data_IF_128076108856
#
_entry.id   IF_128076108856
#
_cell.length_a   1.000
_cell.length_b   1.000
_cell.length_c   1.000
_cell.angle_alpha   90.00
_cell.angle_beta   90.00
_cell.angle_gamma   90.00
#
_symmetry.space_group_name_H-M   'P 1'
#
loop_
_entity.id
_entity.type
_entity.pdbx_description
1 polymer ?
#
# COMPACT_ATOMS: atom_id res chain seq x y z
N UNK A 1 15.33 -16.17 -5.58
CA UNK A 1 14.95 -16.93 -6.62
C UNK A 1 15.04 -16.20 -7.54
N UNK A 2 15.56 -17.36 -8.21
CA UNK A 2 16.28 -17.28 -9.91
C UNK A 2 14.87 -16.38 -11.12
N UNK A 3 15.42 -16.22 -11.84
CA UNK A 3 14.70 -16.18 -13.26
C UNK A 3 13.59 -17.18 -13.70
N UNK A 4 14.33 -18.36 -13.39
CA UNK A 4 13.72 -19.27 -13.97
C UNK A 4 12.03 -19.89 -13.33
N UNK A 5 12.75 -19.14 -11.46
CA UNK A 5 11.88 -19.68 -10.37
C UNK A 5 10.21 -19.08 -10.63
N UNK A 6 10.56 -17.28 -10.48
CA UNK A 6 9.86 -16.64 -11.34
C UNK A 6 8.72 -16.80 -12.31
N UNK A 7 9.64 -17.04 -13.56
CA UNK A 7 8.77 -17.46 -14.45
C UNK A 7 7.87 -18.89 -14.24
N UNK A 8 8.24 -20.06 -13.73
CA UNK A 8 7.71 -21.40 -13.52
C UNK A 8 6.72 -20.42 -12.34
N UNK A 9 6.63 -19.49 -11.40
CA UNK A 9 5.43 -19.32 -10.45
C UNK A 9 4.32 -18.84 -11.75
N UNK A 10 5.00 -17.73 -12.48
CA UNK A 10 4.21 -17.02 -13.04
C UNK A 10 3.09 -18.23 -14.06
N UNK A 11 4.26 -19.19 -14.74
CA UNK A 11 3.23 -19.90 -15.74
C UNK A 11 2.51 -21.21 -14.89
N UNK A 12 2.53 -21.13 -13.24
CA UNK A 12 1.43 -22.02 -12.33
C UNK A 12 0.23 -20.83 -12.46
N UNK A 13 0.85 -19.19 -12.66
CA UNK A 13 -0.41 -18.79 -11.88
C UNK A 13 -1.24 -18.65 -12.96
N UNK A 14 -1.04 -18.68 -14.81
CA UNK A 14 -1.57 -18.91 -15.74
C UNK A 14 -2.09 -20.13 -16.14
N UNK A 15 -1.56 -21.34 -15.29
CA UNK A 15 -2.26 -22.51 -15.47
C UNK A 15 -3.75 -22.70 -15.08
N UNK A 16 -3.54 -21.54 -14.00
CA UNK A 16 -4.99 -21.04 -13.07
C UNK A 16 -6.15 -20.18 -13.35
N UNK A 17 -5.57 -19.61 -14.67
CA UNK A 17 -6.54 -19.13 -15.48
C UNK A 17 -5.89 -17.55 -14.48
N UNK A 18 -4.48 -17.05 -13.96
CA UNK A 18 -4.06 -15.50 -13.41
C UNK A 18 -3.12 -15.31 -14.23
N UNK A 19 -3.31 -14.16 -15.19
CA UNK A 19 -2.17 -13.91 -15.81
C UNK A 19 -1.81 -12.24 -15.15
N UNK A 20 -0.50 -12.39 -15.23
CA UNK A 20 0.46 -10.71 -14.54
C UNK A 20 0.60 -10.20 -15.87
N UNK A 21 0.04 -8.73 -15.38
CA UNK A 21 -0.41 -7.70 -16.72
C UNK A 21 0.79 -7.00 -16.14
N UNK A 22 1.99 -6.84 -16.75
CA UNK A 22 2.53 -5.50 -16.15
C UNK A 22 2.64 -4.41 -16.65
N UNK A 23 2.17 -3.42 -16.28
CA UNK A 23 1.83 -2.20 -16.23
C UNK A 23 2.89 -1.17 -15.93
N UNK A 24 3.36 0.21 -16.97
CA UNK A 24 4.30 1.20 -16.30
C UNK A 24 3.10 2.04 -15.98
N UNK A 25 4.74 2.26 -15.03
CA UNK A 25 4.88 3.59 -13.87
C UNK A 25 5.57 5.18 -14.10
N UNK A 26 6.15 5.80 -13.42
CA UNK A 26 6.50 6.69 -13.43
C UNK A 26 7.08 6.45 -12.35
N UNK A 27 6.87 5.71 -11.65
CA UNK A 27 7.44 5.75 -10.07
C UNK A 27 8.67 4.60 -9.96
N UNK A 28 9.52 5.56 -8.79
CA UNK A 28 10.81 4.24 -8.86
C UNK A 28 10.77 2.99 -7.97
N UNK A 29 9.85 2.36 -7.44
CA UNK A 29 8.80 1.15 -7.32
C UNK A 29 8.65 0.00 -8.87
N UNK A 30 8.63 0.98 -9.90
CA UNK A 30 8.42 0.07 -11.11
C UNK A 30 7.76 -0.12 -11.53
N UNK A 31 7.45 -1.14 -12.36
CA UNK A 31 6.10 -1.74 -13.34
C UNK A 31 4.89 -2.20 -12.45
N UNK A 32 3.76 -1.69 -12.08
CA UNK A 32 3.02 -1.99 -11.43
C UNK A 32 2.30 -3.69 -11.90
N UNK A 33 2.26 -4.55 -11.75
CA UNK A 33 1.15 -5.81 -11.85
C UNK A 33 0.02 -6.07 -11.59
N UNK A 34 -0.86 -5.38 -12.58
CA UNK A 34 -2.29 -6.02 -13.11
C UNK A 34 -2.25 -7.53 -12.85
N UNK A 35 -3.66 -8.14 -12.43
CA UNK A 35 -3.66 -9.33 -12.87
C UNK A 35 -5.38 -9.71 -13.54
N UNK A 36 -5.60 -10.38 -14.62
CA UNK A 36 -6.62 -10.58 -15.40
C UNK A 36 -6.66 -12.12 -14.86
N UNK A 37 -7.94 -12.40 -14.43
CA UNK A 37 -8.34 -13.39 -14.07
C UNK A 37 -9.65 -13.74 -15.06
N UNK A 38 -8.95 -15.15 -15.92
CA UNK A 38 -9.89 -15.48 -16.91
C UNK A 38 -11.27 -16.21 -16.28
N UNK A 39 -11.96 -15.76 -15.74
CA UNK A 39 -13.00 -16.62 -15.16
C UNK A 39 -14.47 -15.96 -15.28
N UNK A 40 -15.47 -15.68 -14.99
CA UNK A 40 -17.06 -14.98 -15.28
C UNK A 40 -17.51 -14.58 -14.09
N UNK A 41 -17.16 -13.57 -13.77
CA UNK A 41 -17.51 -12.32 -14.86
C UNK A 41 -15.74 -12.22 -15.24
N UNK A 42 -15.05 -11.76 -16.36
CA UNK A 42 -14.12 -11.53 -16.79
C UNK A 42 -13.16 -10.35 -15.51
N UNK A 43 -12.30 -10.24 -15.34
CA UNK A 43 -12.60 -9.88 -13.99
C UNK A 43 -10.57 -9.43 -14.32
N UNK A 44 -10.63 -7.74 -13.78
CA UNK A 44 -8.95 -7.02 -13.90
C UNK A 44 -9.15 -6.72 -12.49
N UNK A 45 -8.00 -7.17 -11.60
CA UNK A 45 -7.28 -7.12 -10.46
C UNK A 45 -6.23 -6.01 -10.34
N UNK A 46 -6.11 -4.47 -10.08
CA UNK A 46 -5.23 -3.34 -10.34
C UNK A 46 -5.82 -3.19 -11.86
N UNK A 47 -5.27 -1.57 -12.03
CA UNK A 47 -5.16 -1.38 -13.48
C UNK A 47 -4.17 -0.23 -13.94
N UNK A 48 -3.09 -0.27 -13.09
CA UNK A 48 -2.09 0.80 -13.45
C UNK A 48 -2.90 2.48 -13.28
N UNK A 49 -1.46 3.28 -13.36
CA UNK A 49 -1.97 4.76 -12.99
C UNK A 49 -2.79 5.16 -14.80
N UNK A 50 -3.37 6.50 -14.64
CA UNK A 50 -3.87 7.04 -15.23
C UNK A 50 -3.40 7.67 -16.28
N UNK A 51 -2.88 7.46 -17.58
CA UNK A 51 -1.91 7.80 -17.91
C UNK A 51 -1.92 6.91 -19.52
N UNK A 52 -1.66 7.59 -20.87
CA UNK A 52 -2.20 6.83 -22.34
C UNK A 52 -1.40 5.72 -22.34
N UNK A 53 0.08 5.86 -21.85
CA UNK A 53 1.03 4.52 -21.98
C UNK A 53 0.93 3.06 -21.21
N UNK A 54 0.29 4.10 -20.13
CA UNK A 54 -0.44 2.81 -18.68
C UNK A 54 -1.82 2.29 -19.83
N UNK A 55 -2.65 2.75 -20.43
CA UNK A 55 -3.80 2.90 -21.04
C UNK A 55 -3.12 1.39 -22.54
N UNK A 56 -2.56 1.86 -23.04
CA UNK A 56 -1.74 1.58 -24.37
C UNK A 56 -0.96 0.29 -23.96
N UNK A 57 -0.81 -0.04 -22.88
CA UNK A 57 -0.28 -1.01 -22.60
C UNK A 57 -1.11 -2.40 -21.88
N UNK A 58 -2.48 -1.86 -20.98
CA UNK A 58 -3.24 -2.59 -20.65
C UNK A 58 -4.03 -3.30 -21.63
N UNK A 59 -4.60 -2.44 -22.80
CA UNK A 59 -5.21 -2.82 -24.41
C UNK A 59 -4.43 -3.69 -24.75
N UNK A 60 -2.92 -3.89 -24.75
CA UNK A 60 -2.19 -4.78 -25.65
C UNK A 60 -1.86 -5.80 -25.05
N UNK A 61 -2.08 -5.80 -23.23
CA UNK A 61 -1.91 -6.61 -22.56
C UNK A 61 -2.93 -8.20 -22.70
N UNK A 62 -4.16 -7.12 -22.38
CA UNK A 62 -5.34 -8.07 -23.01
C UNK A 62 -5.58 -8.29 -24.37
N UNK A 63 -5.02 -7.52 -25.02
CA UNK A 63 -4.98 -8.23 -26.89
C UNK A 63 -3.88 -9.62 -27.01
N UNK A 64 -3.03 -9.79 -26.20
CA UNK A 64 -2.01 -11.04 -25.99
C UNK A 64 -2.86 -12.28 -25.65
N UNK A 65 -4.03 -11.86 -24.73
CA UNK A 65 -4.87 -12.92 -24.40
C UNK A 65 -6.19 -13.09 -24.94
N UNK A 66 -6.51 -12.27 -26.02
CA UNK A 66 -7.82 -12.55 -27.44
C UNK A 66 -8.73 -11.35 -26.30
N UNK A 67 -8.50 -10.62 -25.47
CA UNK A 67 -9.48 -9.69 -24.73
C UNK A 67 -9.25 -8.37 -25.13
N UNK A 68 -10.27 -8.04 -24.76
CA UNK A 68 -10.39 -6.03 -25.54
C UNK A 68 -10.84 -5.73 -23.92
N UNK A 69 -10.65 -4.56 -23.74
CA UNK A 69 -11.26 -3.71 -22.29
C UNK A 69 -12.88 -3.82 -22.60
N UNK A 70 -13.47 -3.64 -23.33
CA UNK A 70 -15.03 -3.86 -23.48
C UNK A 70 -15.26 -5.36 -22.67
N UNK A 71 -14.61 -6.09 -22.99
CA UNK A 71 -14.78 -7.77 -22.27
C UNK A 71 -14.37 -7.80 -20.98
N UNK A 72 -14.00 -7.07 -20.57
CA UNK A 72 -13.69 -6.82 -19.08
C UNK A 72 -15.71 -6.67 -18.14
N UNK A 73 -15.57 -7.53 -16.84
CA UNK A 73 -16.89 -7.48 -16.59
C UNK A 73 -17.05 -6.80 -15.09
N UNK A 74 -15.73 -7.05 -14.01
CA UNK A 74 -15.60 -6.88 -13.14
C UNK A 74 -13.74 -6.10 -12.84
N UNK A 75 -13.55 -5.09 -12.28
CA UNK A 75 -12.61 -4.13 -11.92
C UNK A 75 -12.41 -4.49 -10.57
N UNK A 76 -10.99 -5.34 -10.08
CA UNK A 76 -11.09 -5.32 -8.52
C UNK A 76 -9.94 -4.06 -7.87
N UNK A 77 -10.17 -3.61 -6.88
CA UNK A 77 -8.77 -2.45 -6.70
C UNK A 77 -8.64 -3.08 -5.08
N UNK A 78 -7.23 -3.56 -5.35
CA UNK A 78 -6.85 -3.94 -3.91
C UNK A 78 -6.42 -2.80 -2.48
N UNK A 79 -6.13 -1.00 -3.16
CA UNK A 79 -6.04 -0.39 -2.63
C UNK A 79 -5.75 1.16 -2.81
N UNK A 80 -6.02 1.97 -2.27
CA UNK A 80 -5.93 3.49 -2.91
C UNK A 80 -4.56 3.98 -3.12
N UNK A 81 -3.66 3.19 -3.74
CA UNK A 81 -2.38 3.73 -4.61
C UNK A 81 -2.76 4.22 -6.26
N UNK A 82 -2.78 4.96 -6.72
CA UNK A 82 -3.17 5.84 -7.99
C UNK A 82 -2.33 4.42 -8.86
N UNK A 83 -1.29 4.03 -8.59
CA UNK A 83 -0.26 3.15 -9.57
C UNK A 83 -1.64 1.78 -9.78
N UNK A 84 -2.06 1.33 -8.53
CA UNK A 84 -3.54 0.44 -8.70
C UNK A 84 -4.87 1.02 -9.67
N UNK A 85 -5.56 1.74 -9.05
CA UNK A 85 -6.53 2.34 -9.42
C UNK A 85 -6.46 2.95 -10.54
N UNK A 86 -5.96 3.95 -10.78
CA UNK A 86 -5.73 5.23 -11.53
C UNK A 86 -6.21 4.88 -13.00
N UNK A 87 -6.57 3.58 -13.80
CA UNK A 87 -6.86 3.74 -15.18
C UNK A 87 -8.76 3.35 -14.48
N UNK A 88 -8.97 2.63 -13.28
CA UNK A 88 -10.20 2.31 -13.09
C UNK A 88 -11.14 2.67 -13.83
N UNK A 89 -11.70 4.12 -13.64
CA UNK A 89 -12.10 5.05 -14.44
C UNK A 89 -12.83 5.05 -15.67
N UNK A 90 -11.70 4.62 -16.58
CA UNK A 90 -11.44 4.84 -17.89
C UNK A 90 -11.96 3.72 -18.20
N UNK A 91 -11.33 2.40 -17.78
CA UNK A 91 -11.95 0.82 -18.28
C UNK A 91 -13.15 1.00 -17.71
N UNK A 92 -13.51 1.60 -16.44
CA UNK A 92 -15.32 0.90 -15.93
C UNK A 92 -16.01 1.75 -17.17
N UNK A 93 -15.27 3.02 -17.33
CA UNK A 93 -16.75 3.64 -18.85
C UNK A 93 -16.61 2.92 -19.78
N UNK A 94 -15.40 2.15 -20.28
CA UNK A 94 -15.50 1.33 -21.77
C UNK A 94 -16.24 0.32 -21.33
N UNK A 95 -15.90 -0.10 -20.93
CA UNK A 95 -16.39 -2.14 -20.42
C UNK A 95 -17.84 -1.96 -19.62
N UNK A 96 -17.77 -0.62 -18.99
CA UNK A 96 -19.39 -1.52 -18.69
C UNK A 96 -19.16 -2.00 -17.01
N UNK A 97 -17.92 -2.33 -16.73
CA UNK A 97 -17.99 -3.28 -15.57
C UNK A 97 -17.98 -2.69 -14.49
N UNK A 98 -18.57 -3.54 -13.47
CA UNK A 98 -18.29 -3.16 -11.84
C UNK A 98 -17.45 -3.17 -11.64
N UNK A 99 -17.50 -2.17 -10.22
CA UNK A 99 -15.74 -1.99 -9.28
C UNK A 99 -16.23 -3.09 -7.81
N UNK A 100 -15.52 -3.82 -7.47
CA UNK A 100 -14.94 -4.12 -5.99
C UNK A 100 -13.64 -3.32 -6.02
N UNK A 101 -14.21 -3.18 -4.55
CA UNK A 101 -13.57 -2.16 -3.56
C UNK A 101 -13.87 -2.35 -1.83
N UNK A 102 -12.58 -2.52 -1.13
CA UNK A 102 -12.89 -2.53 0.77
C UNK A 102 -13.91 -1.61 0.69
N UNK A 103 -14.97 -1.65 1.42
CA UNK A 103 -16.04 -0.95 2.05
C UNK A 103 -15.59 0.72 2.20
N UNK A 104 -14.06 0.57 3.37
CA UNK A 104 -13.50 2.08 3.75
C UNK A 104 -12.96 2.49 2.88
N UNK A 105 -12.59 2.16 1.53
CA UNK A 105 -12.03 2.77 0.53
C UNK A 105 -12.85 3.58 -0.41
N UNK A 106 -13.95 2.65 -0.37
CA UNK A 106 -14.89 3.32 -1.63
C UNK A 106 -15.25 5.01 -1.54
N UNK A 107 -15.57 5.71 -0.47
CA UNK A 107 -15.73 6.86 -0.34
C UNK A 107 -14.29 7.65 -0.70
N UNK A 108 -13.51 7.42 -0.62
CA UNK A 108 -11.93 8.28 -1.39
C UNK A 108 -12.52 8.10 -2.90
N UNK A 109 -12.65 6.71 -3.31
CA UNK A 109 -11.86 6.02 -4.45
C UNK A 109 -13.20 7.37 -5.43
N UNK A 110 -14.45 7.18 -4.91
CA UNK A 110 -15.33 8.18 -5.42
C UNK A 110 -15.59 9.98 -5.13
N UNK A 111 -14.62 9.78 -3.98
CA UNK A 111 -14.33 11.39 -3.91
C UNK A 111 -13.11 11.84 -4.07
N UNK A 112 -12.32 11.30 -4.77
CA UNK A 112 -11.23 11.16 -4.83
C UNK A 112 -10.15 12.71 -5.05
N UNK A 113 -10.93 13.70 -5.89
CA UNK A 113 -10.11 14.96 -5.37
C UNK A 113 -10.37 15.89 -4.18
N UNK A 114 -11.55 15.44 -3.84
CA UNK A 114 -11.87 15.87 -2.16
C UNK A 114 -10.70 15.00 -1.49
N UNK A 115 -10.70 13.88 -1.65
CA UNK A 115 -9.85 13.12 -0.87
C UNK A 115 -8.43 13.18 -0.86
N UNK A 116 -8.01 13.66 -1.86
CA UNK A 116 -6.09 14.06 -1.87
C UNK A 116 -6.16 15.46 -1.42
N UNK A 117 -7.13 16.84 -1.43
CA UNK A 117 -6.97 17.66 -0.95
C UNK A 117 -6.66 17.70 0.85
N UNK A 118 -7.77 16.75 1.45
CA UNK A 118 -7.23 15.94 3.08
C UNK A 118 -6.20 15.74 2.76
N UNK A 119 -5.86 14.69 2.38
CA UNK A 119 -4.25 13.67 2.50
C UNK A 119 -3.24 14.94 2.07
N UNK A 120 -3.31 16.13 1.11
CA UNK A 120 -2.36 17.24 1.21
C UNK A 120 -1.84 17.92 2.26
N UNK A 121 -3.22 18.08 3.31
CA UNK A 121 -3.34 19.01 4.48
C UNK A 121 -3.08 18.45 5.76
N UNK A 122 -3.49 17.19 5.79
CA UNK A 122 -3.23 15.89 6.89
C UNK A 122 -1.37 15.96 6.40
N UNK A 123 -0.67 15.36 5.46
CA UNK A 123 0.65 15.34 5.43
C UNK A 123 1.23 16.73 5.85
N UNK A 124 0.89 17.72 5.05
CA UNK A 124 1.41 18.99 5.74
C UNK A 124 1.11 19.09 7.46
N UNK A 125 0.70 19.53 8.05
CA UNK A 125 0.43 18.90 9.53
C UNK A 125 1.45 18.04 10.06
N UNK A 126 1.45 16.69 9.76
CA UNK A 126 2.33 15.49 10.57
C UNK A 126 3.70 16.15 10.06
N UNK A 127 4.26 16.67 8.68
CA UNK A 127 5.75 16.88 8.29
C UNK A 127 5.79 18.24 9.13
N UNK A 128 5.08 19.32 9.85
CA UNK A 128 5.27 20.24 10.30
C UNK A 128 5.26 20.07 11.69
N UNK A 129 4.41 18.92 12.05
CA UNK A 129 4.68 18.40 13.62
C UNK A 129 6.11 17.79 13.74
N UNK A 130 6.61 16.99 12.66
CA UNK A 130 7.55 16.56 12.95
C UNK A 130 9.00 16.87 12.41
N UNK A 131 8.87 18.45 12.16
CA UNK A 131 10.43 19.07 12.05
C UNK A 131 10.45 19.22 10.91
N UNK A 132 10.10 19.30 10.01
CA UNK A 132 10.20 19.21 8.05
C UNK A 132 10.13 21.22 8.29
N UNK A 133 11.27 21.56 7.75
CA UNK A 133 11.02 22.88 7.30
C UNK A 133 10.61 23.31 6.02
N UNK A 134 9.46 24.77 5.74
CA UNK A 134 8.07 25.06 5.63
C UNK A 134 8.75 25.02 4.05
N UNK A 135 9.90 25.61 3.44
CA UNK A 135 10.34 25.30 2.01
C UNK A 135 10.07 24.05 1.73
N UNK A 136 10.80 22.88 2.74
CA UNK A 136 11.00 21.79 2.11
C UNK A 136 9.44 21.29 1.56
N UNK A 137 8.80 21.39 2.72
CA UNK A 137 7.32 20.95 2.99
C UNK A 137 6.66 21.55 1.37
N UNK A 138 6.47 22.69 1.32
CA UNK A 138 6.02 23.16 0.27
C UNK A 138 6.41 23.26 -1.03
N UNK A 139 7.38 22.72 -1.42
CA UNK A 139 8.26 21.96 -2.04
C UNK A 139 7.88 20.61 -2.56
N UNK A 140 7.88 19.49 -1.34
CA UNK A 140 6.77 18.14 -1.58
C UNK A 140 5.79 17.95 -2.42
N UNK A 141 4.49 19.32 -1.73
CA UNK A 141 3.23 19.17 -1.76
C UNK A 141 3.01 19.57 -3.68
N UNK A 142 4.20 21.02 -3.83
CA UNK A 142 4.06 20.90 -5.05
C UNK A 142 4.19 20.08 -6.25
N UNK A 143 5.08 18.88 -5.75
CA UNK A 143 5.45 17.96 -6.43
C UNK A 143 4.87 16.89 -6.55
N UNK A 144 4.03 16.62 -5.30
CA UNK A 144 2.65 15.85 -5.27
C UNK A 144 1.62 16.05 -6.42
N UNK A 145 1.08 16.98 -6.32
CA UNK A 145 0.12 17.78 -7.02
C UNK A 145 0.28 17.54 -8.96
N UNK A 146 1.69 17.39 -8.86
CA UNK A 146 1.94 16.95 -10.17
C UNK A 146 1.38 15.47 -10.74
N UNK A 147 1.06 14.55 -9.31
CA UNK A 147 0.82 13.17 -9.99
C UNK A 147 -0.62 12.85 -9.23
N UNK A 148 -1.72 13.86 -9.28
CA UNK A 148 -2.81 13.94 -9.03
C UNK A 148 -3.81 13.66 -10.09
N UNK A 149 -3.52 13.96 -11.57
CA UNK A 149 -3.78 13.31 -12.56
C UNK A 149 -3.58 12.23 -12.83
N UNK A 150 -2.46 10.98 -12.09
CA UNK A 150 -2.69 9.41 -12.65
C UNK A 150 -3.66 9.02 -11.87
N UNK A 151 -4.79 9.62 -11.18
CA UNK A 151 -5.93 8.94 -10.58
C UNK A 151 -6.95 9.33 -11.12
N UNK A 152 -8.32 9.73 -11.33
CA UNK A 152 -9.81 9.79 -11.17
C UNK A 152 -10.69 9.27 -10.62
N UNK A 153 -11.71 10.09 -10.12
CA UNK A 153 -12.72 8.99 -9.68
C UNK A 153 -13.36 8.13 -10.22
N UNK A 154 -13.48 6.80 -9.18
CA UNK A 154 -14.70 5.67 -9.98
C UNK A 154 -15.56 5.60 -9.07
N UNK A 155 -17.27 5.04 -9.77
CA UNK A 155 -17.50 4.57 -9.10
C UNK A 155 -17.48 3.13 -8.55
N UNK A 156 -17.86 2.56 -7.14
CA UNK A 156 -17.70 1.42 -6.34
C UNK A 156 -18.74 0.92 -6.61
N UNK A 157 -19.10 -0.43 -7.36
CA UNK A 157 -20.32 -0.94 -7.20
C UNK A 157 -20.66 -2.04 -6.47
N UNK A 158 -19.68 -2.31 -5.90
CA UNK A 158 -19.32 -3.72 -5.26
C UNK A 158 -18.44 -3.35 -3.73
N UNK A 159 -18.89 -3.78 -2.68
CA UNK A 159 -18.61 -2.83 -1.30
C UNK A 159 -17.75 -4.43 -0.88
N UNK A 160 -16.43 -4.48 -0.52
CA UNK A 160 -15.67 -5.61 -0.15
C UNK A 160 -15.67 -5.67 1.36
N UNK A 161 -15.79 -6.55 2.57
CA UNK A 161 -15.40 -6.05 4.14
C UNK A 161 -14.42 -7.67 3.96
N UNK A 162 -13.54 -7.22 5.20
CA UNK A 162 -12.86 -8.26 5.63
C UNK A 162 -13.23 -9.85 5.81
N UNK A 163 -12.90 -10.69 5.04
CA UNK A 163 -13.42 -12.08 5.49
C UNK A 163 -14.53 -12.65 4.29
N UNK A 164 -14.88 -11.25 3.73
CA UNK A 164 -16.23 -11.53 2.82
C UNK A 164 -15.36 -13.00 1.69
N UNK A 165 -16.13 -13.29 1.09
CA UNK A 165 -16.06 -14.35 -0.63
C UNK A 165 -16.53 -13.21 -1.37
N UNK A 166 -15.50 -13.20 -2.80
CA UNK A 166 -16.32 -12.69 -3.93
C UNK A 166 -15.81 -13.68 -5.19
N UNK A 167 -17.11 -14.35 -5.15
CA UNK A 167 -17.40 -15.42 -5.68
C UNK A 167 -17.69 -15.07 -7.16
N UNK A 168 -16.77 -15.97 -7.85
CA UNK A 168 -16.58 -15.96 -9.54
C UNK A 168 -17.11 -17.23 -9.85
N UNK A 169 -17.20 -17.74 -11.36
CA UNK A 169 -17.95 -18.94 -11.41
C UNK A 169 -17.22 -20.39 -10.88
N UNK A 170 -16.14 -20.08 -11.48
CA UNK A 170 -15.32 -21.66 -11.22
C UNK A 170 -13.70 -21.25 -10.06
N UNK A 171 -14.05 -19.83 -9.03
CA UNK A 171 -13.03 -19.67 -8.12
C UNK A 171 -14.07 -19.35 -7.13
N UNK A 172 -13.57 -19.28 -5.88
CA UNK A 172 -14.04 -18.37 -4.51
C UNK A 172 -13.06 -17.53 -4.00
N UNK A 173 -12.56 -15.82 -4.31
CA UNK A 173 -11.98 -15.34 -3.84
C UNK A 173 -12.02 -14.48 -2.51
N UNK A 174 -10.95 -15.46 -1.36
CA UNK A 174 -11.60 -15.04 0.14
C UNK A 174 -10.47 -13.63 0.35
N UNK A 175 -11.27 -12.34 0.68
CA UNK A 175 -11.34 -11.07 0.57
C UNK A 175 -10.61 -11.22 1.95
N UNK A 176 -9.05 -10.23 2.20
CA UNK A 176 -8.95 -10.03 3.19
C UNK A 176 -7.89 -8.59 3.51
N UNK A 177 -8.48 -7.81 4.58
CA UNK A 177 -8.24 -6.72 4.78
C UNK A 177 -6.84 -6.59 5.73
N UNK A 178 -5.74 -6.15 5.03
CA UNK A 178 -4.28 -6.16 5.69
C UNK A 178 -3.25 -4.81 5.71
N UNK A 179 -4.40 -4.22 6.62
CA UNK A 179 -3.75 -2.34 6.63
C UNK A 179 -2.22 -2.65 6.93
N UNK A 180 -1.51 -1.58 6.28
CA UNK A 180 -0.13 -1.30 6.63
C UNK A 180 0.58 -0.49 5.82
N UNK A 181 0.88 -1.05 4.08
CA UNK A 181 1.34 -0.85 3.20
C UNK A 181 0.22 0.60 3.05
N UNK A 182 -0.77 0.06 3.21
CA UNK A 182 -1.97 1.54 3.18
C UNK A 182 -2.72 0.75 4.05
N UNK A 183 -3.58 2.00 4.60
CA UNK A 183 -4.76 1.47 5.47
C UNK A 183 -5.97 0.74 4.54
N UNK A 184 -5.94 0.82 3.72
CA UNK A 184 -6.66 -0.14 2.51
C UNK A 184 -6.58 -1.30 2.31
N UNK A 185 -5.31 -1.62 2.39
CA UNK A 185 -4.63 -2.86 1.85
C UNK A 185 -5.76 -4.02 1.79
N UNK A 186 -6.11 -4.66 0.82
CA UNK A 186 -6.66 -5.54 0.56
C UNK A 186 -6.20 -6.81 -0.32
N UNK A 187 -5.52 -8.07 0.46
CA UNK A 187 -5.41 -9.50 -0.33
C UNK A 187 -6.77 -10.07 -1.10
N UNK A 188 -6.47 -11.50 -1.50
CA UNK A 188 -7.21 -12.03 -2.30
C UNK A 188 -6.61 -13.12 -2.19
N UNK A 189 -7.67 -14.17 -1.64
CA UNK A 189 -7.10 -15.63 -1.23
C UNK A 189 -7.81 -16.61 -1.92
N UNK A 190 -7.20 -17.48 -3.25
CA UNK A 190 -7.78 -18.65 -3.97
C UNK A 190 -7.10 -19.78 -3.16
N UNK A 191 -7.91 -20.36 -1.75
CA UNK A 191 -7.46 -21.41 -0.88
C UNK A 191 -7.13 -22.40 -1.86
N UNK A 192 -8.19 -23.11 -2.73
CA UNK A 192 -8.30 -24.50 -3.69
C UNK A 192 -7.11 -24.27 -4.69
N UNK A 193 -6.40 -23.26 -5.21
CA UNK A 193 -5.49 -22.85 -5.98
C UNK A 193 -4.08 -22.88 -5.31
N UNK A 194 -4.07 -22.48 -3.83
CA UNK A 194 -2.98 -21.94 -3.07
C UNK A 194 -2.54 -20.86 -3.34
N UNK A 195 -3.41 -19.98 -3.75
CA UNK A 195 -2.65 -18.33 -4.67
C UNK A 195 -3.44 -17.25 -3.86
N UNK A 196 -2.39 -16.49 -3.37
CA UNK A 196 -3.17 -15.34 -3.08
C UNK A 196 -2.56 -14.07 -4.12
N UNK A 197 -3.07 -12.99 -4.35
CA UNK A 197 -3.17 -11.74 -4.87
C UNK A 197 -2.88 -11.14 -3.89
N UNK A 198 -1.63 -10.85 -3.78
CA UNK A 198 -1.01 -10.22 -2.76
C UNK A 198 -0.76 -8.42 -3.00
N UNK A 199 -1.06 -8.00 -4.03
CA UNK A 199 -0.78 -6.37 -3.98
C UNK A 199 0.26 -5.80 -3.46
N UNK A 200 0.24 -4.79 -3.17
CA UNK A 200 1.59 -4.30 -1.83
C UNK A 200 1.60 -4.66 -1.09
N UNK A 201 0.86 -5.28 -0.14
CA UNK A 201 1.07 -5.98 1.37
C UNK A 201 2.23 -6.89 1.00
N UNK A 202 2.80 -7.86 0.11
CA UNK A 202 4.14 -8.45 0.46
C UNK A 202 4.66 -8.34 -0.96
N UNK A 203 5.80 -7.34 -1.05
CA UNK A 203 6.87 -7.28 -2.48
C UNK A 203 8.10 -8.08 -1.74
N UNK A 204 8.75 -8.79 -3.08
CA UNK A 204 9.87 -9.39 -2.78
C UNK A 204 11.21 -8.82 -2.55
N UNK A 205 11.65 -7.73 -3.41
CA UNK A 205 12.38 -7.01 -3.76
C UNK A 205 12.90 -5.68 -3.05
N UNK A 206 11.32 -4.81 -2.27
CA UNK A 206 11.41 -3.76 -1.36
C UNK A 206 10.39 -4.64 -0.07
N UNK A 207 10.81 -3.45 1.06
CA UNK A 207 9.92 -3.11 1.67
C UNK A 207 8.97 -2.35 1.35
N UNK A 208 7.85 -3.32 1.40
CA UNK A 208 6.45 -2.94 1.75
C UNK A 208 6.43 -1.38 2.41
N UNK A 209 7.10 0.26 2.32
CA UNK A 209 6.93 0.82 3.57
C UNK A 209 5.52 1.06 3.38
N UNK A 210 4.83 1.09 4.75
CA UNK A 210 4.03 1.47 5.58
C UNK A 210 4.10 2.91 5.56
N UNK A 211 3.03 3.78 4.76
CA UNK A 211 2.98 5.24 4.77
C UNK A 211 2.21 5.53 5.88
N UNK A 212 2.66 6.90 6.63
CA UNK A 212 1.96 7.37 6.90
C UNK A 212 0.33 8.46 6.17
N UNK A 213 -0.62 7.63 6.87
CA UNK A 213 -1.89 7.68 6.60
C UNK A 213 -3.17 8.12 7.34
N UNK A 214 -4.28 8.86 6.47
CA UNK A 214 -5.25 8.88 7.43
C UNK A 214 -5.70 7.94 7.40
N UNK A 215 -6.91 7.13 8.80
CA UNK A 215 -7.22 6.22 8.84
C UNK A 215 -8.67 6.01 8.07
N UNK A 216 -9.23 5.32 7.33
CA UNK A 216 -10.22 5.31 6.38
C UNK A 216 -11.38 5.54 7.27
N UNK A 217 -12.18 5.61 7.60
CA UNK A 217 -13.43 5.97 8.58
C UNK A 217 -13.55 7.36 8.86
N UNK A 218 -12.34 7.79 8.29
CA UNK A 218 -12.37 9.51 8.49
C UNK A 218 -12.26 10.19 7.21
N UNK A 219 -13.04 9.78 6.21
CA UNK A 219 -13.39 10.61 4.96
C UNK A 219 -15.09 10.62 4.96
N UNK A 220 -15.65 9.73 5.93
CA UNK A 220 -17.73 10.04 6.00
C UNK A 220 -17.34 11.63 6.90
N UNK A 221 -16.68 12.42 6.70
CA UNK A 221 -17.28 13.46 6.92
C UNK A 221 -17.59 14.09 8.83
N UNK A 222 -16.91 12.68 9.67
CA UNK A 222 -17.56 12.81 10.50
C UNK A 222 -16.51 14.08 11.34
N UNK A 223 -17.09 15.20 11.60
CA UNK A 223 -17.20 16.47 12.43
C UNK A 223 -16.55 16.38 13.67
N UNK A 224 -17.30 15.28 14.19
CA UNK A 224 -17.38 15.06 15.75
C UNK A 224 -16.20 14.20 16.37
N UNK A 225 -14.66 13.73 15.38
CA UNK A 225 -14.07 13.22 16.12
C UNK A 225 -12.93 13.85 16.02
N UNK A 226 -13.03 14.70 16.60
CA UNK A 226 -11.34 15.19 17.10
C UNK A 226 -10.53 15.44 16.13
N UNK A 227 -9.09 15.95 16.33
CA UNK A 227 -8.49 16.02 15.59
C UNK A 227 -7.84 14.64 14.60
N UNK A 228 -7.18 14.37 13.54
CA UNK A 228 -7.29 13.18 13.13
C UNK A 228 -5.96 12.39 13.12
N UNK A 229 -5.62 11.39 14.07
CA UNK A 229 -5.15 10.61 14.40
C UNK A 229 -4.51 9.91 13.31
N UNK A 230 -3.34 10.32 13.21
CA UNK A 230 -2.27 9.33 12.25
C UNK A 230 -2.72 7.45 12.30
N UNK A 231 -2.67 6.07 11.30
CA UNK A 231 -2.61 5.54 11.24
C UNK A 231 -1.24 5.58 11.83
N UNK A 232 -1.21 3.93 12.19
CA UNK A 232 -0.44 3.58 13.25
C UNK A 232 0.53 2.58 12.27
N UNK A 233 0.67 2.58 10.78
CA UNK A 233 0.67 2.06 9.83
C UNK A 233 1.50 1.16 10.27
N UNK A 234 2.79 0.70 10.52
CA UNK A 234 4.01 -0.27 10.71
C UNK A 234 3.29 -1.04 11.95
N UNK A 235 2.81 -0.71 13.04
CA UNK A 235 1.98 -1.86 13.82
C UNK A 235 0.72 -2.50 13.26
N UNK A 236 -0.10 -2.04 12.74
CA UNK A 236 -1.11 -2.65 12.02
C UNK A 236 -0.50 -3.78 10.87
N UNK A 237 0.85 -3.07 10.11
CA UNK A 237 1.28 -3.66 8.75
C UNK A 237 2.22 -5.09 9.78
N UNK A 238 2.64 -4.73 10.78
CA UNK A 238 3.03 -5.82 11.67
C UNK A 238 2.09 -6.89 12.05
N UNK A 239 1.11 -6.64 12.36
CA UNK A 239 -0.22 -7.78 12.60
C UNK A 239 -0.72 -8.08 11.89
N UNK A 240 -0.95 -7.65 10.67
CA UNK A 240 -1.32 -8.32 9.23
C UNK A 240 -0.35 -9.08 8.51
N UNK A 241 1.45 -8.76 8.89
CA UNK A 241 1.96 -9.42 8.59
C UNK A 241 1.99 -11.43 9.15
N UNK A 242 1.72 -11.05 10.51
CA UNK A 242 1.77 -12.14 11.78
C UNK A 242 0.56 -13.37 10.79
N UNK A 243 -0.67 -12.26 10.69
CA UNK A 243 -1.86 -13.01 10.38
C UNK A 243 -1.62 -13.75 8.81
N UNK A 244 -0.44 -12.91 7.37
CA UNK A 244 -0.61 -13.70 6.25
C UNK A 244 0.47 -14.77 6.67
N UNK A 245 1.46 -14.86 7.51
CA UNK A 245 2.69 -15.94 7.64
C UNK A 245 1.55 -16.99 8.61
N UNK A 246 0.66 -16.91 9.17
CA UNK A 246 -0.29 -17.88 9.51
C UNK A 246 -1.26 -18.70 8.32
N UNK A 247 -1.19 -18.26 7.41
CA UNK A 247 -2.85 -18.16 6.50
C UNK A 247 -2.08 -19.59 6.01
N UNK A 248 -3.00 -20.79 5.75
CA UNK A 248 -2.70 -22.10 5.33
C UNK A 248 -3.25 -22.10 4.06
N UNK A 249 -2.42 -23.21 3.05
CA UNK A 249 -2.79 -22.98 1.64
C UNK A 249 -2.31 -22.00 0.89
N UNK A 250 -1.11 -21.33 0.95
CA UNK A 250 -0.42 -20.44 -0.19
C UNK A 250 0.80 -21.14 -0.13
N UNK A 251 0.93 -21.09 -1.67
CA UNK A 251 2.20 -21.49 -2.35
C UNK A 251 2.65 -20.77 -3.02
N UNK A 252 1.87 -19.59 -3.59
CA UNK A 252 2.04 -18.51 -4.34
C UNK A 252 1.58 -17.08 -4.01
N UNK A 253 2.44 -16.46 -3.51
CA UNK A 253 1.94 -14.62 -3.56
C UNK A 253 2.04 -13.85 -5.34
N UNK A 254 1.12 -13.62 -5.35
CA UNK A 254 1.46 -12.66 -6.92
C UNK A 254 1.40 -11.12 -5.97
N UNK A 255 2.57 -10.67 -5.92
CA UNK A 255 2.90 -9.42 -5.94
C UNK A 255 2.54 -8.00 -6.62
N UNK A 256 1.89 -6.87 -6.27
CA UNK A 256 1.43 -5.67 -6.95
C UNK A 256 2.84 -5.56 -7.35
N UNK A 257 4.34 -5.47 -7.23
CA UNK A 257 5.64 -5.17 -7.86
C UNK A 257 6.40 -6.36 -8.03
N UNK A 258 7.07 -6.35 -9.10
CA UNK A 258 8.41 -7.22 -9.70
C UNK A 258 7.41 -8.95 -9.42
N UNK A 259 8.68 -9.52 -8.79
CA UNK A 259 8.61 -10.85 -9.03
C UNK A 259 7.49 -11.54 -7.85
N UNK A 260 6.78 -13.03 -8.55
CA UNK A 260 5.90 -13.55 -6.93
C UNK A 260 6.99 -13.92 -5.98
N UNK A 261 6.24 -14.43 -5.59
CA UNK A 261 6.77 -15.02 -3.65
C UNK A 261 6.01 -16.20 -3.57
N UNK A 262 7.58 -17.22 -3.80
CA UNK A 262 6.66 -18.13 -3.61
C UNK A 262 7.00 -19.29 -2.02
N UNK A 263 7.93 -18.03 -1.02
CA UNK A 263 8.03 -18.37 0.20
C UNK A 263 7.96 -17.38 1.12
N UNK A 264 6.05 -16.99 1.06
CA UNK A 264 6.13 -15.76 2.13
C UNK A 264 6.64 -15.97 3.52
N UNK A 265 6.67 -17.45 4.40
CA UNK A 265 6.53 -17.12 5.52
C UNK A 265 8.19 -17.31 5.66
N UNK A 266 9.38 -17.45 4.73
CA UNK A 266 10.55 -16.41 4.94
C UNK A 266 10.68 -15.80 4.81
N UNK A 267 10.44 -14.70 3.66
CA UNK A 267 9.87 -13.38 3.49
C UNK A 267 9.65 -12.53 4.90
N UNK A 268 8.70 -12.88 5.10
CA UNK A 268 8.06 -12.26 6.35
C UNK A 268 8.71 -12.21 7.38
N UNK A 269 9.68 -13.35 7.93
CA UNK A 269 10.41 -13.32 8.83
C UNK A 269 11.61 -12.67 8.52
N UNK A 270 12.11 -12.67 7.02
CA UNK A 270 13.15 -11.30 6.85
C UNK A 270 13.05 -10.10 6.98
N UNK A 271 11.17 -9.55 6.70
CA UNK A 271 10.77 -8.37 7.67
C UNK A 271 10.76 -7.86 8.72
N UNK A 272 10.23 -8.88 9.96
CA UNK A 272 10.20 -8.90 11.17
C UNK A 272 11.76 -8.68 11.88
N UNK A 273 13.26 -9.64 11.20
CA UNK A 273 14.47 -9.50 11.42
C UNK A 273 14.69 -8.15 11.16
N UNK A 274 14.60 -7.38 9.63
CA UNK A 274 14.74 -5.76 9.29
C UNK A 274 14.19 -4.61 9.86
N UNK A 275 12.45 -5.04 10.48
CA UNK A 275 11.89 -4.01 11.62
C UNK A 275 12.68 -4.08 12.59
N UNK A 276 13.07 -5.46 13.46
CA UNK A 276 13.57 -5.38 14.53
C UNK A 276 15.59 -4.37 14.45
N UNK A 277 16.05 -4.76 13.97
CA UNK A 277 17.04 -3.99 13.35
C UNK A 277 16.88 -2.30 13.12
N UNK A 278 16.13 -1.83 12.47
CA UNK A 278 15.74 -0.90 12.19
C UNK A 278 15.34 -0.01 13.21
N UNK A 279 14.40 -0.75 14.48
CA UNK A 279 14.13 0.08 15.97
C UNK A 279 15.36 0.18 16.45
N UNK A 280 16.48 -0.77 16.68
CA UNK A 280 17.64 -0.51 17.40
C UNK A 280 18.45 0.62 16.91
N UNK A 281 18.69 0.43 15.41
CA UNK A 281 19.18 1.75 14.90
C UNK A 281 18.23 2.99 15.55
N UNK A 282 17.15 3.16 15.56
CA UNK A 282 16.21 4.38 15.85
C UNK A 282 17.11 4.76 17.47
N UNK A 283 16.87 3.44 18.19
CA UNK A 283 17.07 3.92 19.49
C UNK A 283 18.13 4.44 20.06
N UNK A 284 18.98 4.26 19.35
CA UNK A 284 20.34 4.30 19.32
C UNK A 284 21.03 6.23 18.69
N UNK A 285 19.84 6.32 18.27
CA UNK A 285 19.78 7.70 17.42
C UNK A 285 19.53 8.48 18.83
N UNK A 286 18.61 8.21 19.45
CA UNK A 286 17.86 8.96 20.38
C UNK A 286 18.49 8.79 21.47
N UNK A 287 19.37 8.15 22.20
CA UNK A 287 19.73 7.57 23.19
C UNK A 287 20.47 8.85 23.78
N UNK A 288 21.05 9.93 23.06
CA UNK A 288 22.19 11.21 23.69
C UNK A 288 20.99 12.41 24.13
N UNK A 289 19.86 12.72 23.08
CA UNK A 289 19.09 13.54 23.28
C UNK A 289 17.75 13.46 22.67
N UNK A 290 16.43 14.17 23.21
CA UNK A 290 15.80 14.41 22.28
C UNK A 290 15.44 14.80 21.19
N UNK A 291 15.08 14.11 19.76
CA UNK A 291 14.65 14.24 18.70
C UNK A 291 13.73 14.20 17.45
N UNK A 292 13.23 15.17 16.97
CA UNK A 292 11.90 15.08 15.96
C UNK A 292 12.31 13.80 14.65
N UNK A 293 11.19 13.17 14.36
CA UNK A 293 10.91 12.30 13.49
C UNK A 293 12.42 12.54 12.23
N UNK A 294 11.68 13.55 11.64
CA UNK A 294 13.04 14.47 10.63
C UNK A 294 14.28 14.25 11.08
N UNK A 295 14.62 14.78 12.30
CA UNK A 295 16.21 15.11 12.80
C UNK A 295 16.59 12.98 12.67
N UNK A 296 15.78 12.25 13.50
CA UNK A 296 15.63 11.22 13.41
C UNK A 296 16.49 10.38 11.83
N UNK A 297 15.48 11.11 10.37
CA UNK A 297 15.46 9.95 9.54
C UNK A 297 17.09 10.98 9.04
N UNK A 298 17.47 12.22 8.95
CA UNK A 298 18.06 12.64 8.68
C UNK A 298 19.93 11.93 9.53
N UNK A 299 19.49 11.84 10.42
CA UNK A 299 21.00 10.90 11.34
C UNK A 299 20.76 9.40 10.95
N UNK A 300 19.99 9.24 9.78
CA UNK A 300 20.32 7.56 9.39
C UNK A 300 20.33 7.27 7.86
N UNK A 301 20.01 8.71 7.04
CA UNK A 301 19.76 8.53 5.43
C UNK A 301 20.43 9.58 5.28
N UNK A 302 20.82 10.52 6.16
CA UNK A 302 21.42 12.06 5.54
C UNK A 302 20.37 12.81 4.52
N UNK A 303 21.23 13.26 2.95
CA UNK A 303 20.34 13.66 2.34
C UNK A 303 18.93 13.13 1.72
N UNK A 304 18.98 11.94 1.65
CA UNK A 304 17.95 11.16 1.64
C UNK A 304 16.47 11.60 2.06
N UNK A 305 16.73 11.70 3.17
CA UNK A 305 15.70 12.59 4.06
C UNK A 305 15.29 13.96 3.89
N UNK A 306 15.59 14.35 3.35
CA UNK A 306 15.41 15.85 3.03
C UNK A 306 14.65 15.25 1.19
N UNK A 307 15.05 14.99 0.09
CA UNK A 307 15.09 14.48 -1.07
C UNK A 307 13.61 13.22 -1.31
N UNK A 308 13.22 12.74 -0.39
CA UNK A 308 12.23 11.71 0.04
C UNK A 308 11.57 11.96 1.34
N UNK A 309 11.36 12.70 1.97
CA UNK A 309 11.00 13.31 3.38
C UNK A 309 9.69 12.92 3.62
N UNK A 310 9.31 12.43 3.16
CA UNK A 310 7.89 11.63 4.01
C UNK A 310 7.74 10.25 4.06
N UNK A 311 8.79 9.82 3.27
CA UNK A 311 8.52 8.15 3.04
C UNK A 311 9.94 7.53 4.12
N UNK A 312 10.95 8.21 4.15
CA UNK A 312 11.91 8.09 5.63
C UNK A 312 11.39 8.74 6.86
N UNK A 313 10.50 9.38 6.80
CA UNK A 313 9.53 10.13 8.03
C UNK A 313 8.47 8.95 8.33
N UNK A 314 7.77 8.60 7.35
CA UNK A 314 7.02 7.42 7.63
C UNK A 314 7.75 6.08 7.96
N UNK A 315 9.10 5.34 7.56
CA UNK A 315 10.10 4.63 8.07
C UNK A 315 10.10 4.96 9.41
N UNK A 316 10.19 6.18 10.07
CA UNK A 316 10.90 6.74 11.28
C UNK A 316 10.07 6.20 12.03
N UNK A 317 8.23 7.01 12.24
CA UNK A 317 7.38 7.45 12.85
C UNK A 317 6.83 5.86 12.67
N UNK A 318 6.32 5.05 12.14
CA UNK A 318 6.03 3.57 11.95
C UNK A 318 7.16 2.57 12.92
N UNK A 319 8.37 3.03 13.51
CA UNK A 319 9.24 2.41 14.00
C UNK A 319 9.13 2.95 15.60
N UNK A 320 8.98 4.40 15.67
CA UNK A 320 8.73 4.50 16.71
C UNK A 320 7.65 4.31 17.64
N UNK A 321 5.85 3.84 16.77
CA UNK A 321 5.07 3.75 17.32
C UNK A 321 5.50 2.50 17.92
N UNK A 322 6.36 1.22 17.48
CA UNK A 322 6.28 -0.07 17.48
C UNK A 322 7.27 0.24 19.24
N UNK A 323 8.32 1.09 19.33
CA UNK A 323 8.96 1.40 20.00
C UNK A 323 8.39 1.88 21.60
N UNK A 324 7.46 2.78 21.60
CA UNK A 324 6.45 3.50 22.15
C UNK A 324 5.37 2.03 22.53
N UNK A 325 4.94 1.26 22.47
CA UNK A 325 4.30 0.02 22.32
C UNK A 325 5.47 -0.90 23.69
N UNK A 326 6.50 -0.83 22.86
CA UNK A 326 7.33 -1.79 23.88
C UNK A 326 7.69 -1.18 25.23
N UNK A 327 6.98 0.12 25.66
CA UNK A 327 7.43 1.39 26.76
C UNK A 327 8.88 1.67 26.43
N UNK A 328 9.60 1.67 25.05
CA UNK A 328 11.32 2.29 25.33
C UNK A 328 11.38 3.53 25.02
N UNK A 329 10.30 4.27 23.89
CA UNK A 329 10.35 5.44 23.42
C UNK A 329 9.02 6.69 24.06
N UNK A 330 9.63 7.84 24.65
CA UNK A 330 8.15 8.86 25.51
C UNK A 330 8.13 9.89 23.93
N UNK A 331 7.28 10.14 23.39
CA UNK A 331 6.92 11.46 22.93
C UNK A 331 6.69 12.23 24.04
N UNK A 332 7.63 13.56 23.34
CA UNK A 332 7.47 14.76 24.02
C UNK A 332 6.83 15.89 23.08
N UNK A 333 5.77 16.94 23.50
CA UNK A 333 5.44 17.82 22.53
C UNK A 333 5.54 19.11 23.23
N UNK A 334 6.64 20.17 22.42
CA UNK A 334 7.08 21.51 22.45
C UNK A 334 6.60 22.52 21.83
N UNK A 335 5.84 23.36 21.94
CA UNK A 335 5.85 24.39 20.69
C UNK A 335 5.27 23.98 19.17
N UNK A 336 4.42 22.90 19.64
CA UNK A 336 3.45 22.04 18.30
C UNK A 336 4.47 21.41 17.51
N UNK A 337 5.79 20.88 18.00
CA UNK A 337 6.69 20.00 17.64
C UNK A 337 6.87 18.73 18.54
N UNK A 338 7.06 17.55 17.80
CA UNK A 338 6.95 16.32 18.53
C UNK A 338 8.67 15.83 18.63
N UNK A 339 9.15 15.84 19.79
CA UNK A 339 10.58 14.86 19.58
C UNK A 339 10.36 13.51 20.46
N UNK A 340 10.87 12.86 19.80
CA UNK A 340 11.32 11.41 20.61
C UNK A 340 12.36 11.22 21.23
N UNK A 341 12.36 10.56 22.43
CA UNK A 341 13.53 10.47 23.77
C UNK A 341 13.65 8.55 24.17
N UNK A 342 14.53 8.45 24.73
CA UNK A 342 15.03 6.89 25.20
C UNK A 342 13.70 7.10 26.84
N UNK A 343 12.76 5.69 27.11
CA UNK A 343 12.11 5.91 28.30
C UNK A 343 13.45 5.68 29.39
N UNK A 344 13.29 5.89 30.52
CA UNK A 344 14.03 6.11 31.58
C UNK A 344 13.77 4.80 31.95
N UNK A 345 12.72 4.06 31.78
CA UNK A 345 12.21 2.83 32.59
C UNK A 345 12.53 1.77 31.34
N UNK A 346 13.29 1.62 30.59
CA UNK A 346 13.78 0.23 29.46
C UNK A 346 14.49 -0.33 29.93
N UNK A 347 13.98 -1.72 30.59
CA UNK A 347 15.39 -2.93 30.66
C UNK A 347 16.20 -2.47 29.82
N UNK A 348 17.71 -3.17 30.54
CA UNK A 348 18.59 -3.01 29.95
C UNK A 348 18.92 -4.12 28.53
#
# INVERSE_FOLDING_TARGET
MSSEQAAAALARAAEAGIHCLPIPTPFQVGRVNAYLIEDEPLTLLDTGPNSGTSLDEVERALGAHGRRVEDLKLIVISHGHIDHFGLASILQRRSGAEVAALDGLAPWLERYAEGMDANDAFAEQIMAEQGIAADVRHALLAAWQGFRGWGAPVTVTHRLTDGCELALRDRTLRVLHRPGHSTSDTIFHDAERQIVLGADHLIKHISSNPLISRPLDWIDGGEERGEPQRARSLVDYTASLRATRAMENVELVLAGHGEPVIDHVALIDERFALHARRSKKIRRVIAAQPLTAHEIAQALWGDVAVTQAYLTLSEVLGHIDLLIDEGRVVEQREDGVVRYAGSSNSPS
#
